data_IF_139211749515
#
_entry.id   IF_139211749515
#
_cell.length_a   1.000
_cell.length_b   1.000
_cell.length_c   1.000
_cell.angle_alpha   90.00
_cell.angle_beta   90.00
_cell.angle_gamma   90.00
#
_symmetry.space_group_name_H-M   'P 1'
#
loop_
_entity.id
_entity.type
_entity.pdbx_description
1 polymer ?
#
# COMPACT_ATOMS: atom_id res chain seq x y z
N UNK A 1 -10.39 -0.12 -15.50
CA UNK A 1 -10.07 -0.61 -14.39
C UNK A 1 -9.94 -2.36 -15.18
N UNK A 2 -8.78 -2.72 -14.54
CA UNK A 2 -8.04 -4.04 -14.82
C UNK A 2 -8.00 -4.84 -13.67
N UNK A 3 -8.43 -6.45 -13.66
CA UNK A 3 -8.09 -7.20 -12.53
C UNK A 3 -7.19 -8.14 -13.11
N UNK A 4 -6.15 -8.13 -12.13
CA UNK A 4 -4.82 -9.02 -12.66
C UNK A 4 -4.68 -10.27 -11.77
N UNK A 5 -5.13 -11.28 -11.97
CA UNK A 5 -4.81 -12.23 -11.27
C UNK A 5 -3.20 -12.99 -11.38
N UNK A 6 -2.68 -12.05 -10.41
CA UNK A 6 -1.05 -12.62 -10.20
C UNK A 6 -0.94 -13.63 -9.11
N UNK A 7 -0.02 -15.27 -10.30
CA UNK A 7 0.52 -15.84 -9.59
C UNK A 7 1.65 -16.06 -8.89
N UNK A 8 1.25 -15.44 -7.55
CA UNK A 8 2.49 -15.87 -6.47
C UNK A 8 2.94 -17.42 -6.66
N UNK A 9 2.39 -18.82 -6.95
CA UNK A 9 3.02 -20.11 -6.91
C UNK A 9 2.24 -20.73 -5.93
N UNK A 10 2.43 -21.73 -5.84
CA UNK A 10 1.10 -22.89 -5.04
C UNK A 10 1.07 -22.39 -3.14
N UNK A 11 2.61 -22.21 -2.91
CA UNK A 11 2.58 -22.12 -1.60
C UNK A 11 1.72 -20.13 -1.26
N UNK A 12 1.82 -19.53 -1.83
CA UNK A 12 1.07 -18.06 -1.48
C UNK A 12 -0.33 -18.37 -2.11
N UNK A 13 -0.92 -19.30 -2.96
CA UNK A 13 -2.23 -19.42 -3.18
C UNK A 13 -2.53 -20.23 -2.04
N UNK A 14 -2.13 -20.78 -0.98
CA UNK A 14 -3.08 -21.31 0.13
C UNK A 14 -3.07 -20.21 0.86
N UNK A 15 -2.19 -18.93 1.65
CA UNK A 15 -2.12 -18.15 1.98
C UNK A 15 -3.41 -16.88 1.78
N UNK A 16 -3.58 -16.60 0.70
CA UNK A 16 -4.54 -15.64 -0.22
C UNK A 16 -5.39 -16.41 -1.34
N UNK A 17 -5.84 -17.22 -0.96
CA UNK A 17 -6.23 -18.58 -2.63
C UNK A 17 -7.04 -17.19 -3.89
N UNK A 18 -7.73 -16.53 -2.96
CA UNK A 18 -8.75 -15.76 -3.81
C UNK A 18 -8.11 -14.46 -3.95
N UNK A 19 -6.96 -13.79 -3.82
CA UNK A 19 -6.18 -12.76 -3.90
C UNK A 19 -6.00 -11.95 -5.62
N UNK A 20 -6.34 -10.94 -5.86
CA UNK A 20 -6.32 -10.23 -6.41
C UNK A 20 -5.96 -8.76 -6.90
N UNK A 21 -5.25 -8.17 -8.06
CA UNK A 21 -4.83 -7.09 -7.81
C UNK A 21 -5.85 -6.02 -8.91
N UNK A 22 -6.52 -4.76 -8.35
CA UNK A 22 -7.17 -4.37 -9.39
C UNK A 22 -6.32 -2.87 -9.68
N UNK A 23 -5.62 -2.87 -11.31
CA UNK A 23 -4.92 -1.82 -11.79
C UNK A 23 -6.06 -0.56 -12.25
N UNK A 24 -6.16 0.84 -11.75
CA UNK A 24 -7.13 1.25 -12.04
C UNK A 24 -5.86 2.84 -12.62
N UNK A 25 -6.10 3.18 -14.03
CA UNK A 25 -5.76 4.07 -14.78
C UNK A 25 -5.83 5.94 -13.95
N UNK A 26 -5.32 6.67 -14.30
CA UNK A 26 -5.78 7.94 -14.29
C UNK A 26 -7.02 8.30 -15.09
N UNK A 27 -7.59 8.98 -13.84
CA UNK A 27 -9.28 9.87 -14.45
C UNK A 27 -9.24 10.83 -13.60
N UNK A 28 -10.78 11.27 -13.57
CA UNK A 28 -10.86 12.87 -13.09
C UNK A 28 -10.80 13.24 -11.99
N UNK A 29 -10.45 12.46 -10.90
CA UNK A 29 -10.57 12.14 -9.60
C UNK A 29 -8.46 12.18 -9.29
N UNK A 30 -7.65 11.35 -9.66
CA UNK A 30 -6.37 11.42 -9.79
C UNK A 30 -5.90 11.07 -10.95
N UNK A 31 -4.74 11.55 -10.76
CA UNK A 31 -3.41 11.43 -12.21
C UNK A 31 -2.57 10.10 -12.19
N UNK A 32 -2.88 9.71 -11.25
CA UNK A 32 -2.31 8.27 -11.13
C UNK A 32 -3.17 7.38 -11.08
N UNK A 33 -1.94 6.10 -11.28
CA UNK A 33 -2.03 4.77 -11.34
C UNK A 33 -2.54 4.51 -10.16
N UNK A 34 -3.32 3.55 -9.56
CA UNK A 34 -3.48 2.93 -8.16
C UNK A 34 -3.60 1.35 -8.23
N UNK A 35 -3.09 0.83 -7.53
CA UNK A 35 -2.92 -0.81 -7.48
C UNK A 35 -3.23 -1.06 -6.38
N UNK A 36 -4.70 -2.07 -6.22
CA UNK A 36 -5.78 -2.16 -4.73
C UNK A 36 -5.44 -4.09 -4.65
N UNK A 37 -5.48 -4.65 -3.41
CA UNK A 37 -5.75 -5.70 -3.29
C UNK A 37 -7.28 -6.13 -3.21
N UNK A 38 -7.56 -6.89 -3.76
CA UNK A 38 -8.59 -7.72 -3.26
C UNK A 38 -8.39 -8.98 -3.16
N UNK A 39 -9.27 -9.44 -1.97
CA UNK A 39 -8.69 -10.72 -1.24
C UNK A 39 -8.65 -10.86 0.07
N UNK A 40 -7.79 -9.79 0.06
CA UNK A 40 -6.85 -9.76 1.49
C UNK A 40 -8.24 -9.87 2.64
N UNK A 41 -9.16 -8.84 2.38
CA UNK A 41 -10.15 -9.01 3.40
C UNK A 41 -10.63 -10.19 4.13
N UNK A 42 -11.17 -10.91 3.01
CA UNK A 42 -11.37 -12.36 3.19
C UNK A 42 -10.50 -13.39 4.02
N UNK A 43 -9.29 -13.10 4.12
CA UNK A 43 -8.34 -13.82 4.75
C UNK A 43 -8.29 -13.69 6.17
N UNK A 44 -8.29 -12.15 6.39
CA UNK A 44 -8.24 -11.18 7.49
C UNK A 44 -9.67 -10.92 8.44
N UNK A 45 -10.43 -10.90 8.32
CA UNK A 45 -11.92 -10.59 8.11
C UNK A 45 -11.85 -11.28 9.96
N UNK A 46 -12.05 -10.10 10.35
CA UNK A 46 -12.44 -10.55 12.01
C UNK A 46 -13.96 -9.43 12.24
N UNK A 47 -14.92 -10.26 12.32
CA UNK A 47 -16.36 -9.21 13.02
C UNK A 47 -16.98 -8.11 11.95
N UNK A 48 -16.62 -8.85 10.23
CA UNK A 48 -17.56 -8.22 9.35
C UNK A 48 -16.56 -7.14 8.96
N UNK A 49 -15.06 -7.14 9.29
CA UNK A 49 -14.27 -6.03 9.26
C UNK A 49 -12.63 -6.47 8.77
N UNK A 50 -12.28 -6.07 7.54
CA UNK A 50 -10.77 -6.81 7.15
C UNK A 50 -10.09 -5.83 6.44
N UNK A 51 -8.60 -5.88 5.94
CA UNK A 51 -7.93 -5.18 5.58
C UNK A 51 -7.92 -5.13 3.83
N UNK A 52 -7.62 -4.33 3.40
CA UNK A 52 -7.17 -3.89 1.81
C UNK A 52 -6.12 -2.69 1.92
N UNK A 53 -5.10 -3.07 0.87
CA UNK A 53 -4.15 -2.07 0.59
C UNK A 53 -3.80 -1.56 -0.81
N UNK A 54 -3.64 -0.59 -0.34
CA UNK A 54 -3.64 0.72 -2.16
C UNK A 54 -2.18 0.95 -2.15
N UNK A 55 -1.56 0.72 -3.29
CA UNK A 55 -0.63 1.73 -3.82
C UNK A 55 -0.55 2.65 -4.92
N UNK A 56 0.06 3.98 -4.94
CA UNK A 56 -0.02 4.46 -5.89
C UNK A 56 1.23 4.47 -6.92
N UNK A 57 1.07 5.10 -8.23
CA UNK A 57 2.40 5.38 -9.27
C UNK A 57 2.15 6.41 -10.05
N UNK A 58 2.63 7.07 -11.23
CA UNK A 58 2.99 7.93 -11.99
C UNK A 58 2.84 6.86 -12.81
N UNK A 59 3.26 5.81 -12.87
CA UNK A 59 2.95 4.98 -14.53
C UNK A 59 2.35 3.64 -14.09
N UNK A 60 1.85 2.74 -15.32
CA UNK A 60 1.59 1.75 -14.80
C UNK A 60 2.63 0.88 -15.06
N UNK A 61 3.40 -0.05 -14.26
CA UNK A 61 4.69 -1.39 -14.44
C UNK A 61 3.50 -2.66 -13.48
N UNK A 62 4.56 -3.98 -14.21
CA UNK A 62 4.45 -4.56 -13.60
C UNK A 62 4.79 -4.63 -11.76
N UNK A 63 5.64 -4.24 -12.00
CA UNK A 63 6.16 -4.23 -10.25
C UNK A 63 5.53 -3.66 -9.08
N UNK A 64 4.56 -2.60 -9.67
CA UNK A 64 3.46 -2.54 -8.79
C UNK A 64 2.59 -3.69 -8.71
N UNK A 65 2.14 -4.17 -9.12
CA UNK A 65 1.16 -5.02 -9.29
C UNK A 65 2.46 -6.35 -8.30
N UNK A 66 3.56 -6.39 -8.41
CA UNK A 66 4.10 -7.53 -7.82
C UNK A 66 4.58 -7.02 -5.93
N UNK A 67 4.75 -5.67 -5.97
CA UNK A 67 4.35 -5.00 -4.68
C UNK A 67 3.50 -5.45 -4.05
N UNK A 68 2.67 -4.67 -4.81
CA UNK A 68 0.85 -4.64 -4.17
C UNK A 68 0.51 -5.94 -3.93
N UNK A 69 1.18 -7.41 -4.62
CA UNK A 69 0.59 -8.39 -3.89
C UNK A 69 1.61 -9.00 -2.90
N UNK A 70 2.67 -8.74 -2.84
CA UNK A 70 3.84 -8.98 -1.71
C UNK A 70 3.36 -8.28 -0.38
N UNK A 71 2.84 -7.17 -0.44
CA UNK A 71 2.25 -6.88 1.24
C UNK A 71 0.84 -7.81 1.37
N UNK A 72 -0.30 -7.92 0.27
CA UNK A 72 -0.80 -9.04 0.79
C UNK A 72 -0.78 -10.09 1.06
N UNK A 73 -0.44 -10.40 0.39
CA UNK A 73 0.78 -11.93 0.62
C UNK A 73 1.28 -11.79 2.52
N UNK A 74 1.99 -10.96 3.07
CA UNK A 74 3.06 -10.50 3.59
C UNK A 74 1.49 -10.48 4.92
N UNK A 75 0.43 -9.54 4.96
CA UNK A 75 -0.49 -9.18 5.86
C UNK A 75 -1.21 -10.83 6.08
N UNK A 76 -1.66 -11.57 4.86
CA UNK A 76 -2.37 -12.61 5.09
C UNK A 76 -1.61 -13.92 5.77
N UNK A 77 -0.22 -13.64 5.39
CA UNK A 77 0.70 -14.68 5.84
C UNK A 77 1.04 -14.52 7.20
N UNK A 78 0.30 -13.75 8.04
CA UNK A 78 0.24 -13.99 9.43
C UNK A 78 1.19 -12.69 10.19
N UNK A 79 1.65 -11.89 9.35
CA UNK A 79 2.18 -10.55 10.00
C UNK A 79 0.98 -9.19 9.81
N UNK A 80 0.06 -9.56 9.99
CA UNK A 80 -0.88 -8.55 9.91
C UNK A 80 -0.52 -7.12 10.07
N UNK A 81 -0.45 -6.68 8.74
CA UNK A 81 -0.15 -4.98 8.74
C UNK A 81 -1.64 -4.22 9.27
N UNK A 82 -1.07 -3.15 9.79
CA UNK A 82 -2.28 -2.14 10.40
C UNK A 82 -1.68 -0.94 9.92
N UNK A 83 -2.26 0.02 10.75
CA UNK A 83 -2.20 1.74 10.34
C UNK A 83 -0.61 1.69 11.12
N UNK A 84 -0.52 2.75 10.56
CA UNK A 84 1.35 2.98 11.23
C UNK A 84 2.60 1.87 10.70
N UNK A 85 2.38 0.70 10.60
CA UNK A 85 2.88 -0.25 10.52
C UNK A 85 3.61 0.33 9.26
N UNK A 86 5.31 -0.29 9.27
CA UNK A 86 6.05 -0.65 8.03
C UNK A 86 6.46 -1.84 7.94
N UNK A 87 7.04 -2.14 6.20
CA UNK A 87 7.96 -2.96 5.67
C UNK A 87 9.10 -2.98 4.77
N UNK A 88 9.93 -3.46 5.20
CA UNK A 88 10.88 -3.58 4.28
C UNK A 88 10.40 -4.19 3.02
N UNK A 89 10.87 -3.34 1.93
CA UNK A 89 10.90 -4.01 0.16
C UNK A 89 11.41 -5.26 -0.43
N UNK A 90 13.18 -4.93 0.43
CA UNK A 90 14.20 -5.66 -0.13
C UNK A 90 14.98 -5.31 -0.75
N UNK A 91 14.09 -4.46 -1.52
CA UNK A 91 14.75 -4.07 -3.23
C UNK A 91 14.01 -2.19 -3.22
N UNK A 92 15.01 -1.23 -3.56
CA UNK A 92 14.29 0.29 -3.88
C UNK A 92 12.85 0.12 -4.51
N UNK A 93 11.75 0.43 -4.23
CA UNK A 93 10.79 1.15 -4.80
C UNK A 93 10.79 0.59 -6.37
N UNK A 94 11.67 1.56 -7.32
CA UNK A 94 12.03 1.43 -8.36
C UNK A 94 13.30 1.13 -8.45
N UNK A 95 14.05 0.91 -9.71
CA UNK A 95 15.74 0.94 -9.94
C UNK A 95 16.19 2.39 -9.76
N UNK A 96 16.81 2.66 -8.97
CA UNK A 96 17.83 4.51 -8.65
C UNK A 96 16.68 4.97 -7.70
N UNK A 97 15.81 4.56 -7.09
CA UNK A 97 15.12 5.35 -5.82
C UNK A 97 15.62 4.77 -4.09
N UNK A 98 16.06 5.68 -3.64
CA UNK A 98 15.96 5.76 -1.84
C UNK A 98 14.85 5.30 -1.39
N UNK A 99 13.50 5.13 -1.75
CA UNK A 99 12.82 4.32 -1.28
C UNK A 99 12.22 2.92 -0.85
N UNK A 100 12.39 2.57 0.01
CA UNK A 100 13.46 0.53 0.37
C UNK A 100 12.32 0.30 1.47
N UNK A 101 11.20 0.93 1.99
CA UNK A 101 10.10 0.90 2.50
C UNK A 101 8.79 1.30 2.63
N UNK A 102 8.01 0.61 2.84
CA UNK A 102 6.51 0.65 2.97
C UNK A 102 6.02 1.26 4.34
N UNK A 103 4.97 2.08 3.93
CA UNK A 103 4.53 2.92 5.60
C UNK A 103 3.02 2.84 5.32
N UNK A 104 2.70 1.95 6.38
CA UNK A 104 1.02 1.98 6.00
C UNK A 104 0.10 2.87 6.69
N UNK A 105 -0.38 3.76 5.72
CA UNK A 105 -1.16 5.25 6.31
C UNK A 105 -2.41 5.11 5.61
N UNK A 106 -3.09 6.16 5.62
CA UNK A 106 -4.14 6.46 5.44
C UNK A 106 -4.32 6.91 3.91
N UNK A 107 -4.95 6.44 3.09
CA UNK A 107 -5.04 6.81 1.52
C UNK A 107 -5.77 8.62 1.33
N UNK A 108 -5.00 9.07 2.03
CA UNK A 108 -5.23 10.98 1.81
C UNK A 108 -5.55 11.39 0.51
N UNK A 109 -4.60 10.91 -0.17
CA UNK A 109 -4.79 10.95 -2.06
C UNK A 109 -5.95 11.13 -2.39
N UNK A 110 -7.05 10.26 -1.53
CA UNK A 110 -8.28 9.60 -2.39
C UNK A 110 -9.37 10.02 -1.62
N UNK A 111 -9.60 10.72 -0.34
CA UNK A 111 -10.19 11.56 0.88
C UNK A 111 -10.82 9.82 1.75
N UNK A 112 -11.62 10.43 2.49
CA UNK A 112 -12.31 9.01 3.36
C UNK A 112 -13.40 8.24 2.48
N UNK A 113 -13.91 8.49 1.26
CA UNK A 113 -14.52 7.40 0.89
C UNK A 113 -13.89 6.13 -0.24
N UNK A 114 -12.14 6.29 0.04
CA UNK A 114 -11.70 5.62 -0.77
C UNK A 114 -11.39 4.33 0.95
N UNK A 115 -11.20 5.06 2.18
CA UNK A 115 -10.59 4.04 3.24
C UNK A 115 -11.60 3.12 3.29
N UNK A 116 -12.82 3.44 3.14
CA UNK A 116 -14.14 2.61 3.62
C UNK A 116 -14.84 1.71 2.38
N UNK A 117 -14.58 0.93 2.06
CA UNK A 117 -15.67 0.08 1.15
C UNK A 117 -16.69 -0.79 1.59
N UNK A 118 -17.57 -0.46 1.33
CA UNK A 118 -18.93 -1.44 1.63
C UNK A 118 -18.52 -2.83 0.73
N UNK A 119 -19.20 -4.14 1.49
CA UNK A 119 -18.93 -5.30 0.94
C UNK A 119 -20.07 -6.15 1.82
N UNK A 120 -20.08 -6.93 0.94
CA UNK A 120 -21.47 -8.10 1.35
C UNK A 120 -21.29 -8.64 3.00
N UNK A 121 -21.45 -8.28 4.06
CA UNK A 121 -21.56 -8.69 5.12
C UNK A 121 -20.48 -7.77 6.17
N UNK A 122 -20.31 -6.81 5.83
CA UNK A 122 -19.03 -5.87 6.64
C UNK A 122 -18.83 -4.92 5.38
N UNK A 123 -17.66 -4.57 5.65
CA UNK A 123 -16.68 -3.55 5.23
C UNK A 123 -15.22 -3.70 5.18
N UNK A 124 -14.29 -3.42 3.65
CA UNK A 124 -12.81 -3.45 3.69
C UNK A 124 -12.45 -2.34 4.10
N UNK A 125 -11.24 -1.83 5.09
CA UNK A 125 -10.72 -0.37 4.88
C UNK A 125 -9.68 -1.14 4.49
N UNK A 126 -9.55 0.36 3.41
CA UNK A 126 -8.01 0.14 2.28
C UNK A 126 -7.17 1.32 3.39
N UNK A 127 -6.11 0.90 3.05
CA UNK A 127 -5.00 1.78 3.62
C UNK A 127 -3.97 1.90 2.78
N UNK A 128 -3.53 2.77 2.46
CA UNK A 128 -2.56 3.16 1.93
C UNK A 128 -0.79 2.71 1.92
N UNK A 129 -0.08 2.19 1.18
CA UNK A 129 1.02 1.55 1.23
C UNK A 129 2.37 2.69 0.65
N UNK A 130 2.80 3.57 1.57
CA UNK A 130 3.10 4.51 0.94
C UNK A 130 4.55 4.20 1.04
N UNK A 131 5.15 4.45 -0.07
CA UNK A 131 6.86 4.17 -0.16
C UNK A 131 7.56 5.61 0.64
N UNK A 132 8.26 4.96 1.53
CA UNK A 132 9.36 6.12 2.53
C UNK A 132 10.44 5.45 1.83
N UNK A 133 11.47 6.20 2.66
CA UNK A 133 13.12 5.57 3.24
C UNK A 133 13.61 4.86 4.37
N UNK A 134 14.55 4.69 4.21
CA UNK A 134 14.74 3.87 5.45
C UNK A 134 15.53 5.01 6.87
N UNK A 135 15.42 6.16 6.52
CA UNK A 135 15.60 7.10 7.36
C UNK A 135 14.59 7.96 7.98
N UNK A 136 13.42 7.92 6.91
CA UNK A 136 11.98 8.00 7.14
C UNK A 136 11.58 7.15 8.89
N UNK A 137 11.88 6.05 8.56
CA UNK A 137 11.49 5.27 9.42
C UNK A 137 12.28 4.82 10.68
N UNK A 138 13.63 5.40 10.02
CA UNK A 138 13.98 5.81 11.43
C UNK A 138 13.71 6.96 12.46
N UNK A 139 13.72 7.71 11.71
CA UNK A 139 12.99 9.25 12.19
C UNK A 139 11.62 8.99 13.19
N UNK A 140 10.87 8.48 12.08
CA UNK A 140 9.40 8.04 12.81
C UNK A 140 9.44 7.27 13.94
N UNK A 141 10.64 6.38 14.53
CA UNK A 141 11.31 5.42 15.37
C UNK A 141 10.82 5.85 16.45
N UNK A 142 11.46 6.91 16.06
CA UNK A 142 12.50 8.10 17.30
C UNK A 142 11.33 9.11 17.92
N UNK A 143 10.59 9.84 17.02
CA UNK A 143 9.71 10.90 17.11
C UNK A 143 8.01 10.93 16.76
N UNK A 144 7.72 9.70 16.64
CA UNK A 144 6.42 9.16 16.18
C UNK A 144 6.02 9.37 14.56
N UNK A 145 4.87 8.78 14.56
CA UNK A 145 4.27 8.80 13.46
C UNK A 145 3.62 10.04 12.67
N UNK A 146 3.14 10.90 13.80
CA UNK A 146 2.30 12.64 13.28
C UNK A 146 4.03 13.40 13.29
N UNK A 147 4.55 13.28 13.70
CA UNK A 147 5.93 13.74 13.42
C UNK A 147 6.76 13.83 11.60
N UNK A 148 6.81 12.50 11.46
CA UNK A 148 7.19 12.23 9.89
C UNK A 148 5.76 12.74 9.10
N UNK A 149 4.65 12.31 8.98
CA UNK A 149 3.31 13.21 8.72
C UNK A 149 3.76 14.65 8.11
N UNK A 150 4.17 15.15 9.36
CA UNK A 150 4.18 17.09 9.50
C UNK A 150 5.26 17.08 8.70
N UNK A 151 6.23 16.37 8.60
CA UNK A 151 7.55 16.54 7.67
C UNK A 151 6.97 16.24 6.22
N UNK A 152 6.45 15.27 6.22
CA UNK A 152 6.27 15.22 4.52
C UNK A 152 4.95 16.40 4.26
N UNK A 153 4.19 16.91 4.77
CA UNK A 153 3.62 17.95 4.34
C UNK A 153 4.04 18.98 4.40
N UNK A 154 5.53 19.75 5.50
CA UNK A 154 5.87 20.89 5.45
C UNK A 154 6.81 20.91 4.15
N UNK A 155 7.26 19.47 3.98
CA UNK A 155 8.12 19.47 2.66
C UNK A 155 7.41 19.30 0.71
N UNK A 156 5.76 19.02 1.46
CA UNK A 156 4.89 18.81 0.05
C UNK A 156 5.54 18.02 -0.83
N UNK A 157 6.12 16.55 0.02
CA UNK A 157 6.32 15.35 -0.65
C UNK A 157 5.26 15.36 -2.02
N UNK A 158 5.76 14.91 -3.41
CA UNK A 158 5.14 13.80 -4.08
C UNK A 158 5.29 12.43 -4.19
N UNK A 159 4.14 11.68 -3.48
CA UNK A 159 4.08 10.74 -2.85
C UNK A 159 4.04 9.60 -4.01
N UNK A 160 3.81 10.01 -5.36
CA UNK A 160 4.13 9.22 -6.50
C UNK A 160 5.40 9.27 -7.26
N UNK A 161 6.41 10.40 -6.88
CA UNK A 161 7.42 10.57 -7.04
C UNK A 161 8.34 9.67 -7.14
N UNK A 162 9.19 8.60 -7.46
CA UNK A 162 10.22 7.64 -7.25
C UNK A 162 11.52 8.08 -6.29
N UNK A 163 11.75 9.27 -7.13
CA UNK A 163 12.91 9.90 -6.91
C UNK A 163 13.16 11.13 -5.89
N UNK A 164 11.41 11.15 -5.27
CA UNK A 164 11.49 12.36 -4.32
C UNK A 164 12.95 12.17 -3.34
N UNK A 165 13.24 13.08 -2.56
CA UNK A 165 13.78 13.38 -1.38
C UNK A 165 13.82 12.89 -0.22
N UNK A 166 14.67 12.40 0.90
CA UNK A 166 14.08 11.83 1.58
C UNK A 166 13.74 13.11 2.75
N UNK A 167 12.82 13.13 3.39
CA UNK A 167 12.69 14.19 4.50
C UNK A 167 13.00 14.44 5.61
N UNK A 168 14.10 12.88 5.98
CA UNK A 168 14.40 13.18 7.21
C UNK A 168 16.10 12.48 7.08
#
# INVERSE_FOLDING_TARGET
>A
MEVVDYDLGPERREVAPDLRVLVVGPGPRSDSWAYVTAGCWAVTEKGGHGLEFVMTAHVRDQRFIELTAMIAYYHCGGHQLDLEHSMPMGEPWVPGSTCDHLLISLPYLHGPGLEHCPIPGGHARILWALPVTTAEIVFRRRHGHEALEQLFDEAEIIPTDPFRASVA
#
